data_IF_221258570745
#
_entry.id   IF_221258570745
#
_cell.length_a   1.000
_cell.length_b   1.000
_cell.length_c   1.000
_cell.angle_alpha   90.00
_cell.angle_beta   90.00
_cell.angle_gamma   90.00
#
_symmetry.space_group_name_H-M   'P 1'
#
loop_
_entity.id
_entity.type
_entity.pdbx_description
1 polymer ?
#
# COMPACT_ATOMS: atom_id res chain seq x y z
N UNK A 1 8.81 -0.26 -9.51
CA UNK A 1 7.35 0.54 -10.36
C UNK A 1 6.10 0.43 -9.49
N UNK A 2 5.40 -1.11 -8.56
CA UNK A 2 4.64 -0.76 -8.37
C UNK A 2 4.68 -0.04 -6.36
N UNK A 3 5.90 -0.28 -6.23
CA UNK A 3 6.16 0.54 -5.11
C UNK A 3 5.47 2.18 -5.54
N UNK A 4 6.28 2.72 -6.17
CA UNK A 4 6.05 4.17 -6.04
C UNK A 4 4.68 4.45 -6.59
N UNK A 5 4.29 3.43 -7.22
CA UNK A 5 2.34 3.61 -7.17
C UNK A 5 1.79 3.66 -6.36
N UNK A 6 2.18 2.88 -5.22
CA UNK A 6 1.26 2.64 -3.84
C UNK A 6 1.94 4.07 -2.96
N UNK A 7 3.09 4.21 -2.87
CA UNK A 7 3.56 5.57 -2.59
C UNK A 7 3.24 6.81 -3.03
N UNK A 8 2.73 6.62 -4.44
CA UNK A 8 2.17 7.92 -4.46
C UNK A 8 0.57 7.88 -4.39
N UNK A 9 -0.05 6.77 -4.08
CA UNK A 9 -1.67 7.00 -4.03
C UNK A 9 -1.40 7.28 -2.92
N UNK A 10 -0.90 6.75 -1.73
CA UNK A 10 -1.11 6.96 -0.72
C UNK A 10 -0.42 8.11 0.00
N UNK A 11 0.30 8.82 -0.06
CA UNK A 11 0.39 10.52 -0.65
C UNK A 11 -0.32 11.03 -0.82
N UNK A 12 -0.79 10.77 -1.56
CA UNK A 12 -2.16 11.87 -2.24
C UNK A 12 -3.55 11.43 -1.06
N UNK A 13 -3.23 10.53 -0.81
CA UNK A 13 -4.63 10.45 0.57
C UNK A 13 -3.75 11.20 2.10
N UNK A 14 -2.52 10.96 2.23
CA UNK A 14 -2.22 11.56 3.49
C UNK A 14 -2.03 12.71 4.09
N UNK A 15 -2.53 13.44 5.16
CA UNK A 15 -2.19 14.49 5.60
C UNK A 15 -1.17 14.84 6.01
N UNK A 16 -0.49 13.90 6.25
CA UNK A 16 1.16 13.79 6.56
C UNK A 16 2.04 13.03 5.71
N UNK A 17 2.03 13.71 4.51
CA UNK A 17 3.16 13.03 3.34
C UNK A 17 4.33 12.76 3.71
N UNK A 18 4.97 13.19 4.35
CA UNK A 18 6.30 13.17 4.78
C UNK A 18 6.90 12.07 5.86
N UNK A 19 5.10 11.74 6.04
CA UNK A 19 5.35 10.27 6.88
C UNK A 19 5.24 8.92 6.42
N UNK A 20 4.80 8.90 5.15
CA UNK A 20 4.71 8.40 4.30
C UNK A 20 5.89 7.45 4.32
N UNK A 21 6.18 5.97 4.52
CA UNK A 21 7.02 4.72 4.14
C UNK A 21 6.11 4.08 3.02
N UNK A 22 7.10 3.62 2.50
CA UNK A 22 6.65 2.12 1.52
C UNK A 22 7.79 1.51 1.45
N UNK A 23 7.68 0.29 1.76
CA UNK A 23 8.51 -1.18 1.58
C UNK A 23 8.17 -1.81 0.74
N UNK A 24 8.90 -3.09 0.53
CA UNK A 24 8.29 -3.97 -0.35
C UNK A 24 9.91 -5.28 0.37
N UNK A 25 8.89 -6.14 0.70
CA UNK A 25 9.76 -8.16 1.25
C UNK A 25 9.06 -9.13 0.50
N UNK A 26 9.67 -9.50 -0.04
CA UNK A 26 9.67 -11.21 -0.20
C UNK A 26 9.76 -12.40 0.18
N UNK A 27 8.81 -12.69 0.93
CA UNK A 27 8.73 -13.80 1.71
C UNK A 27 7.95 -15.44 1.32
N UNK A 28 8.96 -16.58 1.09
CA UNK A 28 8.60 -17.33 0.63
C UNK A 28 7.73 -17.63 -0.85
N UNK A 29 8.12 -16.78 -1.76
CA UNK A 29 7.88 -16.09 -2.97
C UNK A 29 6.52 -15.50 -3.09
N UNK A 30 6.24 -14.98 -1.78
CA UNK A 30 5.16 -13.91 -2.08
C UNK A 30 5.70 -12.35 -1.53
N UNK A 31 5.10 -11.03 -3.03
CA UNK A 31 5.72 -9.80 -2.52
C UNK A 31 4.82 -9.20 -1.28
N UNK A 32 4.90 -8.58 -0.52
CA UNK A 32 4.39 -8.08 0.18
C UNK A 32 4.68 -6.22 0.32
N UNK A 33 3.55 -5.73 0.10
CA UNK A 33 3.75 -3.92 0.43
C UNK A 33 3.53 -3.60 1.42
N UNK A 34 4.29 -2.91 2.28
CA UNK A 34 4.31 -2.52 3.77
C UNK A 34 4.64 -1.20 3.40
N UNK A 35 2.90 -0.47 3.66
CA UNK A 35 2.71 0.94 4.10
C UNK A 35 3.05 1.72 5.76
N UNK A 36 3.51 2.68 5.89
CA UNK A 36 3.80 3.26 6.84
C UNK A 36 3.43 5.02 6.97
N UNK A 37 2.32 5.25 7.95
CA UNK A 37 2.03 6.36 8.18
C UNK A 37 1.87 7.15 9.15
N UNK A 38 1.57 8.41 9.37
CA UNK A 38 1.57 9.09 10.86
C UNK A 38 0.07 8.45 11.28
N UNK A 39 -0.24 8.13 12.81
CA UNK A 39 -1.04 7.43 12.99
C UNK A 39 -2.36 8.33 12.85
N UNK A 40 -2.49 9.40 12.53
CA UNK A 40 -3.92 10.62 12.07
C UNK A 40 -3.87 10.50 10.72
N UNK A 41 -3.11 9.26 9.90
CA UNK A 41 -3.34 9.11 8.59
C UNK A 41 -3.94 7.81 8.20
N UNK A 42 -3.71 6.75 9.34
CA UNK A 42 -3.67 5.37 9.34
C UNK A 42 -5.60 5.08 8.86
N UNK A 43 -6.21 5.45 9.33
CA UNK A 43 -7.84 5.24 9.35
C UNK A 43 -8.20 5.22 8.06
N UNK A 44 -7.61 6.76 7.34
CA UNK A 44 -8.04 7.28 5.97
C UNK A 44 -7.31 6.14 4.74
N UNK A 45 -6.01 6.22 5.04
CA UNK A 45 -5.25 5.04 3.90
C UNK A 45 -6.08 3.70 3.94
N UNK A 46 -6.38 2.94 5.17
CA UNK A 46 -6.85 1.44 4.95
C UNK A 46 -8.67 1.99 4.54
N UNK A 47 -9.05 3.09 5.46
CA UNK A 47 -10.42 3.38 4.68
C UNK A 47 -11.80 2.46 5.44
N UNK A 48 -12.76 3.25 5.32
CA UNK A 48 -14.16 2.08 6.14
C UNK A 48 -14.02 0.59 5.72
N UNK A 49 -13.62 -0.02 6.66
CA UNK A 49 -13.51 -1.27 6.25
C UNK A 49 -12.87 -2.13 5.61
N UNK A 50 -11.50 -1.56 5.23
CA UNK A 50 -10.54 -1.62 4.20
C UNK A 50 -10.88 -1.35 2.63
N UNK A 51 -11.81 -0.87 2.25
CA UNK A 51 -12.26 -0.52 1.18
C UNK A 51 -10.78 0.55 0.22
N UNK A 52 -9.90 1.01 1.06
CA UNK A 52 -9.39 2.24 0.26
C UNK A 52 -7.87 0.96 -0.04
N UNK A 53 -7.44 0.44 1.28
CA UNK A 53 -6.16 -0.20 0.69
C UNK A 53 -6.31 -1.26 -0.16
N UNK A 54 -7.68 -1.85 -0.41
CA UNK A 54 -7.88 -3.31 -1.37
C UNK A 54 -7.91 -2.44 -2.61
N UNK A 55 -9.04 -1.47 -3.00
CA UNK A 55 -8.43 -0.99 -3.87
C UNK A 55 -7.59 -0.38 -4.84
N UNK A 56 -6.65 -0.53 -3.82
CA UNK A 56 -4.75 0.19 -4.06
C UNK A 56 -4.49 -1.63 -4.37
N UNK A 57 -4.44 -2.31 -3.54
CA UNK A 57 -4.05 -3.57 -3.38
C UNK A 57 -4.44 -4.46 -5.30
N UNK A 58 -5.94 -3.68 -5.52
CA UNK A 58 -6.53 -4.61 -6.42
C UNK A 58 -5.81 -4.10 -8.03
N UNK A 59 -5.20 -2.37 -7.91
CA UNK A 59 -4.72 -1.48 -8.95
C UNK A 59 -3.44 -2.39 -8.62
N UNK A 60 -2.92 -2.87 -7.58
CA UNK A 60 -1.29 -2.80 -7.92
C UNK A 60 -1.53 -4.90 -8.46
N UNK A 61 -2.27 -5.24 -8.37
CA UNK A 61 -2.29 -6.58 -8.68
C UNK A 61 -2.49 -6.75 -10.48
N UNK A 62 -3.35 -5.80 -10.81
CA UNK A 62 -3.70 -5.67 -12.32
C UNK A 62 -2.14 -5.82 -12.91
N UNK A 63 -1.38 -4.50 -12.26
CA UNK A 63 0.13 -3.83 -12.57
C UNK A 63 0.64 -4.77 -12.59
N UNK A 64 0.82 -5.83 -11.76
CA UNK A 64 1.50 -6.95 -11.41
C UNK A 64 1.25 -8.59 -12.27
N UNK A 65 0.81 -7.92 -13.17
CA UNK A 65 -0.26 -9.24 -13.58
C UNK A 65 1.01 -9.73 -14.16
N UNK A 66 0.79 -11.57 -13.99
CA UNK A 66 2.17 -12.37 -14.61
C UNK A 66 3.02 -12.32 -13.48
N UNK A 67 3.21 -11.52 -12.76
CA UNK A 67 4.38 -11.72 -11.76
C UNK A 67 3.68 -12.80 -10.40
N UNK A 68 2.57 -13.15 -10.34
CA UNK A 68 1.91 -13.81 -9.23
C UNK A 68 1.15 -12.18 -8.18
N UNK A 69 0.44 -12.51 -7.08
CA UNK A 69 0.01 -11.52 -6.23
C UNK A 69 0.72 -11.19 -5.77
N UNK A 70 0.41 -9.85 -5.01
CA UNK A 70 1.08 -9.06 -4.39
C UNK A 70 0.15 -8.70 -3.23
N UNK A 71 0.41 -8.75 -2.03
CA UNK A 71 -0.20 -8.53 -0.67
C UNK A 71 0.36 -6.77 -0.57
N UNK A 72 -0.91 -6.24 -0.44
CA UNK A 72 -0.70 -4.18 0.35
C UNK A 72 -1.21 -4.24 1.56
N UNK A 73 -0.54 -3.89 2.83
CA UNK A 73 -0.72 -3.41 3.69
C UNK A 73 -0.14 -2.69 4.90
N UNK A 74 -1.12 -2.14 5.25
CA UNK A 74 -0.43 -0.65 6.25
C UNK A 74 -0.29 -1.46 7.71
N UNK A 75 0.94 -0.85 8.20
CA UNK A 75 1.56 -0.76 9.32
C UNK A 75 0.90 -0.59 10.93
N UNK A 76 1.00 -0.62 11.89
CA UNK A 76 0.46 -0.47 12.51
C UNK A 76 1.08 0.82 13.68
#
# INVERSE_FOLDING_TARGET
>A
MVEKFVEYAVRSLATEPNQVRVSRSTVDGKDTITVQVSSRDRGRVVGRQGRTIRAISTIVNIIAAGGGSVSVTVAD
#
